data_IF_529313131480
#
_entry.id   IF_529313131480
#
_cell.length_a   1.000
_cell.length_b   1.000
_cell.length_c   1.000
_cell.angle_alpha   90.00
_cell.angle_beta   90.00
_cell.angle_gamma   90.00
#
_symmetry.space_group_name_H-M   'P 1'
#
loop_
_entity.id
_entity.type
_entity.pdbx_description
1 polymer ?
#
# COMPACT_ATOMS: atom_id res chain seq x y z
N UNK A 1 5.02 -15.35 4.43
CA UNK A 1 5.07 -14.23 4.89
C UNK A 1 4.49 -12.58 4.15
N UNK A 2 5.72 -12.84 2.77
CA UNK A 2 5.65 -11.70 2.08
C UNK A 2 4.32 -10.69 1.84
N UNK A 3 3.13 -11.73 1.24
CA UNK A 3 2.08 -10.98 0.94
C UNK A 3 1.16 -10.36 1.58
N UNK A 4 1.82 -10.43 3.10
CA UNK A 4 0.85 -9.57 3.71
C UNK A 4 1.37 -7.78 4.88
N UNK A 5 3.06 -8.11 3.52
CA UNK A 5 3.97 -6.81 4.26
C UNK A 5 4.10 -6.18 2.99
N UNK A 6 3.91 -6.33 1.97
CA UNK A 6 3.81 -5.15 0.83
C UNK A 6 3.43 -4.15 0.93
N UNK A 7 1.65 -4.22 1.50
CA UNK A 7 1.11 -3.03 2.24
C UNK A 7 2.46 -1.53 2.76
N UNK A 8 3.03 -2.35 4.06
CA UNK A 8 3.74 -2.33 4.67
C UNK A 8 4.95 -1.56 4.44
N UNK A 9 5.39 -2.46 3.37
CA UNK A 9 6.82 -1.65 2.72
C UNK A 9 6.81 -0.69 1.74
N UNK A 10 5.83 -0.83 0.96
CA UNK A 10 5.25 0.36 0.09
C UNK A 10 5.07 1.88 1.26
N UNK A 11 4.37 1.91 2.61
CA UNK A 11 4.17 2.98 3.05
C UNK A 11 5.33 4.12 3.60
N UNK A 12 6.10 2.75 3.92
CA UNK A 12 7.66 3.19 4.95
C UNK A 12 8.64 3.27 3.74
N UNK A 13 8.99 2.45 2.90
CA UNK A 13 9.86 2.96 1.85
C UNK A 13 9.88 3.22 0.54
N UNK A 14 8.69 2.44 -0.34
CA UNK A 14 8.98 2.65 -2.01
C UNK A 14 7.83 4.27 -1.96
N UNK A 15 7.01 4.66 -1.43
CA UNK A 15 6.70 6.14 -1.17
C UNK A 15 7.20 7.19 -0.66
N UNK A 16 7.68 7.15 0.18
CA UNK A 16 9.00 8.34 0.38
C UNK A 16 10.03 8.37 -0.47
N UNK A 17 10.76 7.36 -0.69
CA UNK A 17 12.11 7.07 -1.53
C UNK A 17 11.66 7.87 -3.16
N UNK A 18 12.58 8.61 -3.54
CA UNK A 18 12.61 9.12 -4.93
C UNK A 18 14.02 8.22 -5.84
N UNK A 19 12.87 8.46 -6.84
CA UNK A 19 14.01 7.83 -8.07
C UNK A 19 14.10 6.35 -7.78
N UNK A 20 15.37 5.87 -8.59
CA UNK A 20 15.93 4.71 -7.87
C UNK A 20 16.45 4.23 -6.66
N UNK A 21 16.26 4.88 -5.61
CA UNK A 21 16.25 4.06 -4.23
C UNK A 21 15.63 3.51 -3.51
N UNK A 22 14.05 3.41 -4.63
CA UNK A 22 12.95 2.30 -4.42
C UNK A 22 13.17 0.92 -4.71
N UNK A 23 14.54 0.52 -5.86
CA UNK A 23 15.12 -0.71 -6.10
C UNK A 23 15.80 -1.21 -5.31
N UNK A 24 16.16 -0.57 -4.09
CA UNK A 24 16.64 -1.12 -3.19
C UNK A 24 16.04 -2.05 -2.39
N UNK A 25 16.42 -3.41 -2.31
CA UNK A 25 15.90 -4.47 -1.53
C UNK A 25 16.28 -4.32 0.53
N UNK A 26 15.79 -3.26 1.02
CA UNK A 26 16.27 -3.47 2.60
C UNK A 26 16.53 -4.81 3.49
N UNK A 27 17.84 -4.92 3.73
CA UNK A 27 18.60 -6.14 4.62
C UNK A 27 17.60 -7.13 5.23
N UNK A 28 16.65 -6.43 5.88
CA UNK A 28 15.28 -7.55 6.46
C UNK A 28 14.75 -7.87 5.79
N UNK A 29 14.64 -7.53 3.90
CA UNK A 29 13.83 -8.53 3.55
C UNK A 29 14.49 -9.59 2.07
N UNK A 30 15.82 -9.51 2.08
CA UNK A 30 16.52 -10.14 1.50
C UNK A 30 16.62 -11.84 1.52
N UNK A 31 16.07 -12.01 2.49
CA UNK A 31 16.06 -13.16 2.98
C UNK A 31 14.21 -13.52 2.74
N UNK A 32 13.88 -12.77 2.76
CA UNK A 32 11.84 -12.93 2.15
C UNK A 32 12.09 -13.08 0.58
N UNK A 33 12.93 -12.18 -0.53
CA UNK A 33 12.21 -11.63 -1.50
C UNK A 33 13.83 -11.79 -2.28
N UNK A 34 14.00 -12.22 -3.43
CA UNK A 34 14.63 -11.99 -4.54
C UNK A 34 14.89 -10.50 -5.14
N UNK A 35 15.95 -10.17 -5.83
CA UNK A 35 15.92 -8.66 -6.18
C UNK A 35 14.95 -8.81 -7.47
N UNK A 36 14.62 -9.76 -8.67
CA UNK A 36 13.50 -9.38 -9.51
C UNK A 36 12.38 -9.36 -8.85
N UNK A 37 11.71 -9.84 -8.20
CA UNK A 37 10.27 -10.14 -7.55
C UNK A 37 10.44 -8.55 -6.92
N UNK A 38 11.07 -7.71 -6.62
CA UNK A 38 11.53 -6.58 -5.96
C UNK A 38 11.07 -5.79 -7.07
N UNK A 39 12.03 -5.79 -7.67
CA UNK A 39 11.87 -5.13 -9.04
C UNK A 39 10.20 -4.64 -9.82
N UNK A 40 9.83 -6.26 -9.55
CA UNK A 40 8.63 -6.44 -10.15
C UNK A 40 7.24 -5.87 -9.13
N UNK A 41 7.36 -6.02 -8.12
CA UNK A 41 6.55 -5.37 -7.18
C UNK A 41 6.50 -3.58 -6.93
N UNK A 42 8.00 -3.18 -7.13
CA UNK A 42 7.97 -1.42 -7.35
C UNK A 42 7.47 -1.15 -8.96
N UNK A 43 7.45 -2.28 -10.04
CA UNK A 43 7.00 -1.89 -11.11
C UNK A 43 4.90 -1.75 -10.89
N UNK A 44 4.81 -2.83 -10.06
CA UNK A 44 3.36 -2.67 -9.61
C UNK A 44 3.00 -1.49 -9.10
N UNK A 45 3.47 -1.03 -8.51
CA UNK A 45 3.37 0.07 -7.63
C UNK A 45 3.35 1.01 -7.78
N UNK A 46 4.55 1.34 -8.94
CA UNK A 46 4.42 2.87 -9.80
C UNK A 46 3.85 2.69 -11.10
N UNK A 47 3.13 1.15 -11.00
CA UNK A 47 1.50 1.65 -12.22
C UNK A 47 0.81 2.86 -12.08
N UNK A 48 0.57 3.62 -13.16
CA UNK A 48 -0.69 4.74 -13.10
C UNK A 48 -1.88 3.62 -12.22
N UNK A 49 -2.40 2.81 -12.88
CA UNK A 49 -3.66 2.44 -11.84
C UNK A 49 -3.54 1.98 -10.44
N UNK A 50 -2.32 2.04 -10.21
CA UNK A 50 -1.61 1.38 -8.25
C UNK A 50 -1.96 2.98 -8.06
N UNK A 51 -1.43 4.06 -8.53
CA UNK A 51 -1.47 5.06 -7.76
C UNK A 51 -2.47 5.98 -7.93
N UNK A 52 -3.22 5.49 -8.98
CA UNK A 52 -5.02 6.33 -9.21
C UNK A 52 -4.98 4.96 -7.44
N UNK A 53 -5.70 3.85 -7.47
CA UNK A 53 -5.86 2.82 -6.11
C UNK A 53 -5.37 3.66 -5.33
N UNK A 54 -3.93 3.91 -5.10
CA UNK A 54 -3.08 4.53 -3.83
C UNK A 54 -4.03 5.61 -3.79
N UNK A 55 -3.80 6.60 -4.36
CA UNK A 55 -4.40 8.14 -3.71
C UNK A 55 -6.01 7.87 -3.62
N UNK A 56 -6.65 7.17 -4.61
CA UNK A 56 -8.50 7.00 -3.85
C UNK A 56 -8.09 6.45 -2.41
N UNK A 57 -7.94 5.73 -2.18
CA UNK A 57 -8.13 5.32 -1.31
C UNK A 57 -7.18 6.06 0.08
N UNK A 58 -6.27 6.80 0.02
CA UNK A 58 -5.67 7.70 0.88
C UNK A 58 -6.54 8.87 1.04
N UNK A 59 -7.54 9.17 0.33
CA UNK A 59 -8.59 10.38 0.34
C UNK A 59 -9.83 9.90 0.75
N UNK A 60 -10.16 8.95 0.63
CA UNK A 60 -11.42 7.80 1.64
C UNK A 60 -11.11 7.48 2.90
N UNK A 61 -9.95 7.46 3.40
CA UNK A 61 -8.98 7.25 4.71
C UNK A 61 -8.66 8.51 5.44
N UNK A 62 -8.34 9.85 4.65
CA UNK A 62 -8.45 11.12 5.26
C UNK A 62 -9.98 11.50 5.23
N UNK A 63 -11.06 11.16 4.55
CA UNK A 63 -12.72 11.91 4.38
C UNK A 63 -13.18 11.04 5.88
N UNK A 64 -12.51 9.85 5.84
CA UNK A 64 -13.33 8.82 7.21
C UNK A 64 -13.44 9.69 8.40
N UNK A 65 -14.60 10.27 8.85
CA UNK A 65 -15.33 10.68 9.98
C UNK A 65 -15.39 10.18 10.93
N UNK A 66 -15.75 8.70 11.21
CA UNK A 66 -16.40 7.77 12.31
C UNK A 66 -15.11 6.44 11.82
N UNK A 67 -14.96 5.75 12.89
CA UNK A 67 -14.12 4.92 13.28
C UNK A 67 -15.15 3.48 12.73
N UNK A 68 -14.91 2.61 11.80
CA UNK A 68 -15.75 1.40 11.67
C UNK A 68 -14.82 0.12 11.86
N UNK A 69 -15.64 -0.94 11.83
CA UNK A 69 -15.65 -2.63 11.11
C UNK A 69 -16.13 -3.57 11.77
N UNK A 70 -17.52 -3.83 11.62
CA UNK A 70 -17.52 -5.43 12.08
C UNK A 70 -19.30 -5.91 11.45
N UNK A 71 -18.72 -6.63 10.39
CA UNK A 71 -18.11 -7.45 10.27
C UNK A 71 -17.72 -7.28 8.63
N UNK A 72 -16.52 -6.67 7.80
CA UNK A 72 -15.94 -5.71 8.63
C UNK A 72 -15.39 -4.23 8.09
N UNK A 73 -14.70 -4.54 6.60
CA UNK A 73 -14.41 -3.58 5.67
C UNK A 73 -15.41 -2.22 4.85
N UNK A 74 -16.98 -3.00 4.76
CA UNK A 74 -17.49 -4.25 4.63
C UNK A 74 -18.78 -3.85 5.48
N UNK A 75 -18.92 -3.36 6.39
CA UNK A 75 -20.24 -2.47 6.27
C UNK A 75 -19.92 -1.09 6.23
N UNK A 76 -18.61 -0.58 5.76
CA UNK A 76 -18.21 0.24 6.59
C UNK A 76 -17.05 1.32 6.22
N UNK A 77 -17.83 1.78 5.15
CA UNK A 77 -18.32 3.09 4.56
C UNK A 77 -18.23 4.24 6.13
N UNK A 78 -19.06 2.91 7.12
CA UNK A 78 -20.25 2.66 6.89
C UNK A 78 -21.23 3.54 6.59
N UNK A 79 -21.81 3.34 5.29
CA UNK A 79 -23.06 4.25 4.64
C UNK A 79 -22.16 5.75 4.25
N UNK A 80 -20.84 5.43 3.81
CA UNK A 80 -19.41 6.04 3.86
C UNK A 80 -19.96 7.52 4.87
N UNK A 81 -20.09 7.27 5.53
CA UNK A 81 -20.34 8.47 6.44
C UNK A 81 -21.49 8.88 7.02
N UNK A 82 -22.97 7.71 6.08
CA UNK A 82 -24.21 7.97 6.69
C UNK A 82 -24.80 9.31 5.66
N UNK A 83 -24.56 9.47 4.56
CA UNK A 83 -24.73 10.60 3.64
C UNK A 83 -24.93 10.38 2.49
#
# INVERSE_FOLDING_TARGET
MWRNWKSHVYRIFIEPAEGDARYIVLEEYKTMINQQEWNDFIKACSSDEFLVKSATAKERAKARKYFHTTSRKGYAGLENEIV
#
